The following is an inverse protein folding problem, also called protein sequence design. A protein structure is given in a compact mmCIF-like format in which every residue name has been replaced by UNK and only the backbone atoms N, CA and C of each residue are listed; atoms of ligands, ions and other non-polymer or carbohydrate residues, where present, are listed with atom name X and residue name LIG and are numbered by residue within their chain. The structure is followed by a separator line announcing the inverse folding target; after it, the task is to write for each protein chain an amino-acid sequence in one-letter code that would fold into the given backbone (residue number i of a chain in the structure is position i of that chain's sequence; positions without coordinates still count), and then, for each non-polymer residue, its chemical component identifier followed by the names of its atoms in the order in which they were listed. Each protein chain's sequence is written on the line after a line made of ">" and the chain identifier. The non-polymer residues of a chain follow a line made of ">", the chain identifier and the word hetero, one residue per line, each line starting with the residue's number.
data_IF_860143117900
#
_entry.id   IF_860143117900
#
_cell.length_a   1.000
_cell.length_b   1.000
_cell.length_c   1.000
_cell.angle_alpha   90.00
_cell.angle_beta   90.00
_cell.angle_gamma   90.00
#
_symmetry.space_group_name_H-M   'P 1'
#
loop_
_entity.id
_entity.type
_entity.pdbx_description
1 polymer ?
#
# COMPACT_ATOMS: atom_id res chain seq x y z
N UNK A 1 -51.27 -73.74 -43.77
CA UNK A 1 -51.62 -72.55 -42.92
C UNK A 1 -51.00 -72.46 -42.16
N UNK A 2 -49.93 -71.07 -41.23
CA UNK A 2 -49.72 -69.94 -42.25
C UNK A 2 -48.09 -69.59 -41.87
N UNK A 3 -47.68 -69.44 -42.59
CA UNK A 3 -46.09 -69.14 -42.65
C UNK A 3 -46.38 -67.11 -42.12
N UNK A 4 -46.00 -66.93 -40.82
CA UNK A 4 -46.23 -66.21 -40.28
C UNK A 4 -45.30 -65.03 -40.53
N UNK A 5 -44.38 -64.54 -41.73
CA UNK A 5 -42.85 -63.65 -41.82
C UNK A 5 -43.73 -62.37 -41.00
N UNK A 6 -43.11 -62.82 -39.57
CA UNK A 6 -42.70 -61.33 -39.07
C UNK A 6 -41.73 -60.55 -40.02
N UNK A 7 -41.74 -59.47 -40.75
CA UNK A 7 -40.77 -59.04 -40.95
C UNK A 7 -39.82 -58.35 -40.34
N UNK A 8 -38.37 -58.64 -40.23
CA UNK A 8 -37.34 -58.20 -39.53
C UNK A 8 -36.92 -56.94 -39.36
N UNK A 9 -37.15 -56.25 -38.34
CA UNK A 9 -37.12 -54.66 -38.18
C UNK A 9 -35.68 -53.99 -38.62
N UNK A 10 -35.19 -53.20 -39.41
CA UNK A 10 -33.93 -52.83 -39.98
C UNK A 10 -33.27 -52.78 -38.65
N UNK A 11 -32.63 -52.55 -38.29
CA UNK A 11 -31.29 -51.88 -37.74
C UNK A 11 -31.27 -50.29 -37.48
N UNK A 12 -31.44 -50.20 -36.31
CA UNK A 12 -31.67 -48.63 -35.84
C UNK A 12 -30.38 -47.93 -36.78
N UNK A 13 -30.50 -46.29 -36.92
CA UNK A 13 -29.76 -45.52 -37.65
C UNK A 13 -28.75 -45.03 -36.81
N UNK A 14 -27.62 -44.69 -36.82
CA UNK A 14 -26.71 -43.45 -36.01
C UNK A 14 -27.39 -42.33 -36.24
N UNK A 15 -27.59 -41.82 -35.07
CA UNK A 15 -27.72 -40.38 -35.05
C UNK A 15 -26.56 -39.49 -34.14
N UNK A 16 -27.02 -38.01 -34.31
CA UNK A 16 -25.92 -37.08 -34.49
C UNK A 16 -27.21 -36.19 -33.74
N UNK A 17 -26.48 -35.55 -32.04
CA UNK A 17 -27.57 -35.19 -31.50
C UNK A 17 -26.75 -33.36 -31.61
N UNK A 18 -27.58 -32.42 -31.77
CA UNK A 18 -27.12 -31.06 -31.08
C UNK A 18 -27.90 -30.13 -30.78
N UNK A 19 -27.55 -29.15 -29.96
CA UNK A 19 -28.51 -28.24 -29.06
C UNK A 19 -29.60 -27.19 -29.95
N UNK A 20 -30.40 -27.37 -29.37
CA UNK A 20 -31.73 -26.83 -30.52
C UNK A 20 -32.12 -25.39 -30.82
N UNK A 21 -30.74 -24.57 -29.94
CA UNK A 21 -30.69 -23.18 -29.71
C UNK A 21 -29.83 -22.59 -30.53
N UNK A 22 -28.47 -23.41 -30.07
CA UNK A 22 -26.93 -22.89 -31.22
C UNK A 22 -27.00 -24.02 -32.39
N UNK A 23 -27.81 -24.66 -32.59
CA UNK A 23 -27.00 -25.88 -33.21
C UNK A 23 -26.02 -26.83 -33.15
N UNK A 24 -25.26 -26.49 -32.20
CA UNK A 24 -24.01 -26.97 -31.76
C UNK A 24 -23.91 -28.54 -31.93
N UNK A 25 -23.18 -29.19 -32.00
CA UNK A 25 -22.60 -30.73 -31.87
C UNK A 25 -22.62 -30.84 -30.36
N UNK A 26 -23.63 -31.98 -30.11
CA UNK A 26 -23.39 -32.55 -28.55
C UNK A 26 -23.24 -33.95 -29.11
N UNK A 27 -21.55 -35.09 -29.28
CA UNK A 27 -21.12 -36.18 -28.86
C UNK A 27 -21.84 -36.56 -28.21
N UNK A 28 -21.79 -36.12 -26.51
CA UNK A 28 -21.99 -36.69 -25.53
C UNK A 28 -23.31 -36.99 -25.44
N UNK A 29 -24.21 -35.99 -25.76
CA UNK A 29 -25.78 -36.45 -25.99
C UNK A 29 -26.15 -37.80 -25.85
N UNK A 30 -26.85 -38.33 -25.12
CA UNK A 30 -27.70 -39.80 -25.10
C UNK A 30 -28.71 -39.83 -26.09
N UNK A 31 -28.92 -39.40 -27.05
CA UNK A 31 -30.03 -39.88 -27.60
C UNK A 31 -30.41 -41.66 -28.33
N UNK A 32 -31.71 -41.65 -29.20
CA UNK A 32 -31.86 -42.91 -29.34
C UNK A 32 -32.59 -43.05 -29.97
N UNK A 33 -33.07 -43.98 -31.24
CA UNK A 33 -34.44 -43.64 -32.06
C UNK A 33 -35.57 -44.48 -31.53
N UNK A 34 -36.71 -44.36 -31.47
CA UNK A 34 -37.72 -45.13 -31.47
C UNK A 34 -38.70 -45.79 -32.56
N UNK A 35 -38.69 -46.79 -32.37
CA UNK A 35 -39.01 -47.29 -33.39
C UNK A 35 -40.42 -47.58 -33.64
N UNK A 36 -41.29 -46.99 -34.55
CA UNK A 36 -42.26 -46.67 -35.03
C UNK A 36 -43.68 -48.00 -35.15
N UNK A 37 -44.12 -48.82 -34.54
CA UNK A 37 -44.47 -50.10 -35.12
C UNK A 37 -45.84 -49.47 -36.00
N UNK A 38 -46.46 -48.39 -35.73
CA UNK A 38 -47.59 -48.03 -36.45
C UNK A 38 -47.22 -47.65 -37.75
N UNK A 39 -46.21 -46.94 -37.97
CA UNK A 39 -45.52 -45.99 -39.10
C UNK A 39 -44.59 -47.25 -39.67
N UNK A 40 -43.98 -47.78 -39.68
CA UNK A 40 -43.05 -48.93 -39.95
C UNK A 40 -41.72 -48.21 -39.51
N UNK A 41 -41.05 -47.07 -39.34
CA UNK A 41 -40.24 -46.49 -39.47
C UNK A 41 -39.29 -45.84 -38.09
N UNK A 42 -38.09 -45.78 -37.82
CA UNK A 42 -37.47 -45.36 -36.91
C UNK A 42 -38.09 -43.67 -36.93
N UNK A 43 -38.16 -42.77 -35.66
CA UNK A 43 -38.52 -42.02 -34.80
C UNK A 43 -37.36 -41.10 -34.42
N UNK A 44 -36.80 -40.27 -35.34
CA UNK A 44 -35.72 -39.56 -35.04
C UNK A 44 -35.97 -38.39 -34.05
N UNK A 45 -35.03 -38.36 -32.40
CA UNK A 45 -35.78 -37.04 -31.96
C UNK A 45 -35.38 -35.89 -32.62
N UNK A 46 -35.91 -34.38 -32.26
CA UNK A 46 -36.36 -33.05 -32.66
C UNK A 46 -34.98 -31.96 -32.80
N UNK A 47 -34.08 -32.81 -32.00
CA UNK A 47 -32.54 -32.14 -32.01
C UNK A 47 -31.35 -33.18 -32.27
N UNK A 48 -31.87 -34.66 -33.17
CA UNK A 48 -30.88 -35.17 -33.86
C UNK A 48 -31.11 -35.49 -35.54
N UNK A 49 -30.03 -35.47 -36.20
CA UNK A 49 -30.11 -35.72 -37.40
C UNK A 49 -29.19 -37.47 -37.57
N UNK A 50 -29.71 -38.36 -38.78
CA UNK A 50 -28.48 -39.38 -39.19
C UNK A 50 -27.33 -39.02 -40.41
N UNK A 51 -27.27 -37.52 -40.49
CA UNK A 51 -26.09 -36.61 -41.27
C UNK A 51 -24.51 -36.76 -40.24
N UNK A 52 -23.90 -37.21 -40.72
CA UNK A 52 -22.67 -37.06 -39.98
C UNK A 52 -22.27 -35.49 -39.80
N UNK A 53 -22.11 -35.44 -38.59
CA UNK A 53 -21.40 -34.18 -38.36
C UNK A 53 -19.82 -34.13 -39.21
N UNK A 54 -19.38 -32.88 -39.40
CA UNK A 54 -17.83 -32.77 -39.77
C UNK A 54 -16.66 -33.03 -38.40
N UNK A 55 -15.90 -33.22 -39.30
CA UNK A 55 -14.56 -33.13 -37.72
C UNK A 55 -14.11 -31.84 -37.97
N UNK A 56 -14.36 -31.09 -36.52
CA UNK A 56 -14.32 -29.64 -36.07
C UNK A 56 -12.40 -29.79 -35.90
N UNK A 57 -11.86 -28.50 -36.50
CA UNK A 57 -10.35 -28.28 -36.51
C UNK A 57 -10.56 -27.73 -34.94
N UNK A 58 -8.81 -27.22 -34.73
CA UNK A 58 -8.87 -26.42 -33.37
C UNK A 58 -9.70 -24.47 -33.58
N UNK A 59 -10.24 -24.21 -32.74
CA UNK A 59 -10.91 -22.98 -32.67
C UNK A 59 -12.21 -23.44 -33.76
N UNK A 60 -13.11 -24.68 -34.17
CA UNK A 60 -14.36 -24.71 -34.66
C UNK A 60 -14.99 -25.46 -33.97
N UNK A 61 -16.40 -25.01 -33.69
CA UNK A 61 -17.66 -25.76 -33.65
C UNK A 61 -18.35 -26.40 -34.89
N UNK A 62 -19.04 -27.71 -34.92
CA UNK A 62 -19.69 -28.08 -35.73
C UNK A 62 -20.92 -27.54 -35.62
N UNK A 63 -22.02 -26.81 -36.42
CA UNK A 63 -22.92 -26.67 -35.90
C UNK A 63 -24.27 -26.84 -37.30
N UNK A 64 -25.57 -27.40 -36.49
CA UNK A 64 -26.61 -28.53 -37.42
C UNK A 64 -27.71 -27.28 -37.63
N UNK A 65 -27.59 -26.26 -39.17
CA UNK A 65 -28.98 -25.76 -39.62
C UNK A 65 -30.06 -26.72 -39.60
N UNK A 66 -31.00 -26.73 -38.78
CA UNK A 66 -32.19 -27.65 -39.23
C UNK A 66 -33.30 -27.01 -40.05
N UNK A 67 -33.06 -26.14 -40.73
CA UNK A 67 -33.93 -25.50 -41.61
C UNK A 67 -33.30 -26.01 -43.24
N UNK A 68 -31.78 -25.96 -42.96
CA UNK A 68 -30.92 -26.43 -44.56
C UNK A 68 -30.85 -27.97 -44.23
N UNK A 69 -30.82 -28.66 -43.32
CA UNK A 69 -30.46 -29.92 -42.52
C UNK A 69 -29.62 -30.10 -42.97
N UNK A 70 -28.16 -29.46 -43.14
CA UNK A 70 -27.12 -29.28 -43.13
C UNK A 70 -26.31 -28.85 -41.93
N UNK A 71 -24.49 -29.68 -41.58
CA UNK A 71 -23.42 -28.88 -41.29
C UNK A 71 -22.82 -27.87 -41.36
N UNK A 72 -22.40 -27.09 -40.84
CA UNK A 72 -21.62 -25.91 -40.91
C UNK A 72 -20.19 -26.16 -40.03
N UNK A 73 -19.19 -25.87 -40.49
CA UNK A 73 -18.18 -25.47 -38.96
C UNK A 73 -18.19 -24.34 -38.57
N UNK A 74 -18.47 -23.30 -37.88
CA UNK A 74 -18.47 -22.40 -37.86
C UNK A 74 -17.23 -22.13 -36.73
N UNK A 75 -16.50 -20.50 -36.93
CA UNK A 75 -15.43 -20.55 -35.82
C UNK A 75 -15.79 -20.22 -34.46
N UNK A 76 -15.14 -20.93 -33.23
CA UNK A 76 -15.46 -20.70 -32.35
C UNK A 76 -14.48 -20.33 -31.38
N UNK A 77 -14.57 -19.25 -31.06
CA UNK A 77 -13.27 -18.27 -30.31
C UNK A 77 -13.59 -17.90 -29.09
N UNK A 78 -15.01 -18.90 -28.62
CA UNK A 78 -15.47 -18.58 -26.92
C UNK A 78 -14.57 -18.75 -26.10
N UNK A 79 -14.49 -17.80 -25.23
CA UNK A 79 -13.80 -17.70 -23.85
C UNK A 79 -12.55 -17.17 -24.07
N UNK A 80 -12.11 -16.74 -25.75
CA UNK A 80 -11.41 -15.85 -25.36
C UNK A 80 -11.23 -14.64 -25.23
N UNK A 81 -10.49 -13.76 -24.63
CA UNK A 81 -10.08 -11.93 -24.08
C UNK A 81 -9.60 -11.35 -24.95
N UNK A 82 -10.05 -10.21 -25.86
CA UNK A 82 -9.56 -9.42 -26.50
C UNK A 82 -9.92 -8.10 -25.94
N UNK A 83 -9.32 -6.91 -26.15
CA UNK A 83 -8.86 -5.83 -25.92
C UNK A 83 -8.83 -4.49 -27.11
N UNK A 84 -9.84 -3.93 -26.89
CA UNK A 84 -10.17 -2.59 -28.08
C UNK A 84 -8.91 -1.94 -28.05
N UNK A 85 -8.97 -1.69 -29.26
CA UNK A 85 -6.77 -1.22 -29.36
C UNK A 85 -7.07 0.26 -28.76
N UNK A 86 -8.38 1.23 -29.21
CA UNK A 86 -8.80 2.66 -29.43
C UNK A 86 -9.15 2.79 -27.62
N UNK A 87 -10.20 2.07 -26.89
CA UNK A 87 -11.04 2.48 -25.93
C UNK A 87 -10.29 1.24 -24.71
N UNK A 88 -9.37 0.22 -24.77
CA UNK A 88 -8.99 -0.34 -24.02
C UNK A 88 -10.21 -2.01 -23.72
N UNK A 89 -10.92 -1.17 -23.89
CA UNK A 89 -12.19 -1.94 -23.37
C UNK A 89 -12.17 -3.84 -23.50
N UNK A 90 -12.16 -4.39 -22.58
CA UNK A 90 -12.48 -6.08 -23.23
C UNK A 90 -13.67 -6.46 -23.11
N UNK A 91 -13.04 -7.36 -24.48
CA UNK A 91 -14.02 -8.25 -25.21
C UNK A 91 -14.10 -9.53 -25.17
N UNK A 92 -15.37 -10.34 -24.42
CA UNK A 92 -14.89 -11.91 -24.13
C UNK A 92 -16.01 -12.53 -25.50
N UNK A 93 -15.64 -13.32 -26.39
CA UNK A 93 -16.01 -13.82 -27.52
C UNK A 93 -17.11 -15.22 -26.25
N UNK A 94 -18.73 -15.05 -26.49
CA UNK A 94 -19.47 -16.35 -25.76
C UNK A 94 -19.99 -17.11 -26.53
N UNK A 95 -20.45 -16.32 -27.88
CA UNK A 95 -21.15 -17.40 -28.89
C UNK A 95 -20.32 -17.85 -30.20
N UNK A 96 -20.35 -19.28 -30.37
CA UNK A 96 -19.77 -19.57 -32.03
C UNK A 96 -20.29 -18.67 -33.25
N UNK A 97 -19.62 -18.64 -33.68
CA UNK A 97 -19.99 -17.82 -35.02
C UNK A 97 -19.66 -16.51 -35.16
N UNK A 98 -18.71 -16.12 -34.02
CA UNK A 98 -18.14 -14.90 -33.19
C UNK A 98 -17.04 -14.96 -33.71
N UNK A 99 -16.17 -13.96 -34.51
CA UNK A 99 -14.66 -13.92 -34.86
C UNK A 99 -14.22 -12.71 -34.44
N UNK A 100 -12.91 -12.84 -33.76
CA UNK A 100 -12.55 -11.84 -33.14
C UNK A 100 -12.20 -10.88 -34.55
N UNK A 101 -12.18 -9.32 -34.67
CA UNK A 101 -11.67 -7.92 -34.98
C UNK A 101 -10.49 -8.01 -34.81
N UNK A 102 -9.11 -9.04 -35.59
CA UNK A 102 -7.84 -8.48 -35.50
C UNK A 102 -7.47 -6.90 -35.60
N UNK A 103 -8.35 -6.12 -36.46
CA UNK A 103 -7.71 -5.32 -36.98
C UNK A 103 -8.06 -3.93 -35.79
N UNK A 104 -8.84 -4.04 -35.01
CA UNK A 104 -9.56 -3.09 -33.81
C UNK A 104 -9.15 -3.75 -32.63
N UNK A 105 -8.67 -4.90 -32.68
CA UNK A 105 -8.91 -5.46 -31.19
C UNK A 105 -7.28 -6.83 -31.31
N UNK A 106 -6.88 -6.67 -29.84
CA UNK A 106 -5.44 -7.16 -29.52
C UNK A 106 -5.94 -8.27 -28.06
N UNK A 107 -5.44 -9.52 -28.24
CA UNK A 107 -5.41 -10.33 -27.36
C UNK A 107 -4.07 -9.81 -26.27
N UNK A 108 -3.10 -8.93 -25.94
CA UNK A 108 -2.31 -8.21 -25.06
C UNK A 108 -3.06 -7.24 -24.40
N UNK A 109 -2.91 -7.17 -23.14
CA UNK A 109 -3.93 -6.49 -21.85
C UNK A 109 -3.26 -5.00 -22.09
N UNK A 110 -4.24 -4.07 -21.91
CA UNK A 110 -3.09 -3.00 -21.37
C UNK A 110 -2.55 -2.90 -20.28
N UNK A 111 -1.51 -1.76 -20.25
CA UNK A 111 -0.24 -1.69 -19.43
C UNK A 111 -0.99 -1.20 -17.76
N UNK A 112 -1.89 -0.17 -18.23
CA UNK A 112 -2.72 0.36 -17.49
C UNK A 112 -4.08 1.26 -18.35
N UNK A 113 -4.41 2.08 -17.38
CA UNK A 113 -5.42 2.94 -17.72
C UNK A 113 -5.40 3.99 -18.57
N UNK A 114 -4.09 4.51 -18.85
CA UNK A 114 -3.55 5.48 -19.72
C UNK A 114 -2.77 5.53 -20.74
N UNK A 115 -2.78 3.63 -21.33
CA UNK A 115 -1.57 2.89 -21.99
C UNK A 115 -2.79 3.48 -23.61
N UNK A 116 -2.02 3.32 -23.93
CA UNK A 116 -2.57 3.43 -26.25
C UNK A 116 -1.54 2.69 -26.70
N UNK A 117 -2.91 2.26 -27.72
CA UNK A 117 -1.97 0.72 -28.65
C UNK A 117 -1.37 1.33 -29.62
N UNK A 118 0.07 1.38 -29.69
CA UNK A 118 1.08 1.81 -30.42
C UNK A 118 1.15 0.25 -31.84
N UNK A 119 0.75 0.99 -33.18
CA UNK A 119 0.63 0.46 -34.35
C UNK A 119 1.92 0.04 -34.74
N UNK A 120 3.22 1.02 -34.45
CA UNK A 120 4.48 0.53 -34.72
C UNK A 120 5.22 -0.86 -34.05
N UNK A 121 4.91 -0.53 -32.70
CA UNK A 121 5.57 -1.50 -31.77
C UNK A 121 4.33 -2.75 -31.81
N UNK A 122 3.89 -2.75 -32.34
CA UNK A 122 1.86 -4.08 -32.08
C UNK A 122 1.93 -4.19 -30.87
N UNK A 123 1.74 -2.87 -30.12
CA UNK A 123 1.72 -3.28 -28.49
C UNK A 123 1.33 -2.14 -27.58
N UNK A 124 0.76 -2.06 -26.46
CA UNK A 124 0.58 -1.11 -25.21
C UNK A 124 1.63 -0.31 -24.85
N UNK A 125 1.56 1.31 -25.46
CA UNK A 125 2.89 2.08 -24.85
C UNK A 125 1.84 3.20 -23.70
N UNK A 126 3.19 3.29 -23.12
CA UNK A 126 2.61 4.91 -22.09
C UNK A 126 3.13 5.48 -23.08
N UNK A 127 2.40 6.57 -23.01
CA UNK A 127 2.66 7.93 -24.38
C UNK A 127 3.71 8.73 -23.09
N UNK A 128 4.82 9.37 -24.06
CA UNK A 128 5.71 9.99 -23.29
C UNK A 128 5.20 11.04 -22.43
N UNK A 129 4.24 12.09 -22.65
CA UNK A 129 3.09 12.70 -21.53
C UNK A 129 2.50 12.62 -20.42
N UNK A 130 2.41 11.30 -20.28
CA UNK A 130 2.15 10.68 -19.15
C UNK A 130 2.81 10.16 -18.21
N UNK A 131 4.56 9.61 -18.78
CA UNK A 131 5.55 8.88 -18.33
C UNK A 131 5.92 10.38 -17.97
N UNK A 132 6.18 11.48 -18.48
CA UNK A 132 6.93 12.49 -18.07
C UNK A 132 6.05 13.14 -16.49
N UNK A 133 4.52 13.11 -16.88
CA UNK A 133 3.87 13.84 -16.03
C UNK A 133 3.78 13.19 -14.58
N UNK A 134 3.99 11.54 -14.79
CA UNK A 134 4.42 10.77 -13.57
C UNK A 134 5.71 10.75 -12.91
N UNK A 135 6.68 11.33 -13.50
CA UNK A 135 7.96 11.00 -13.34
C UNK A 135 8.13 12.63 -12.82
N UNK A 136 7.36 13.77 -13.02
CA UNK A 136 7.40 15.30 -12.45
C UNK A 136 6.80 15.12 -11.15
N UNK A 137 5.68 14.58 -11.13
CA UNK A 137 4.77 14.24 -9.85
C UNK A 137 5.64 13.39 -8.94
N UNK A 138 6.43 12.06 -9.11
CA UNK A 138 7.33 11.37 -8.25
C UNK A 138 8.68 12.37 -7.88
N UNK A 139 9.05 12.92 -8.66
CA UNK A 139 10.30 13.84 -8.07
C UNK A 139 9.95 15.42 -7.45
N UNK A 140 8.54 15.61 -7.48
CA UNK A 140 8.12 16.85 -6.88
C UNK A 140 7.93 16.23 -5.19
N UNK A 141 7.02 15.05 -5.12
CA UNK A 141 7.11 14.18 -4.21
C UNK A 141 8.44 13.96 -3.14
N UNK A 142 9.57 13.45 -3.61
CA UNK A 142 10.67 12.98 -3.27
C UNK A 142 11.26 14.64 -2.90
N UNK A 143 10.93 15.69 -3.78
CA UNK A 143 11.89 16.62 -3.39
C UNK A 143 10.84 17.36 -2.07
N UNK A 144 9.73 17.61 -2.34
CA UNK A 144 9.15 17.46 -0.97
C UNK A 144 9.68 17.07 0.74
N UNK A 145 9.60 15.45 0.17
CA UNK A 145 9.99 14.68 1.37
C UNK A 145 11.32 15.19 1.84
N UNK A 146 12.18 15.34 0.96
CA UNK A 146 14.26 15.80 0.87
C UNK A 146 13.78 17.05 2.12
N UNK A 147 13.26 17.76 1.47
CA UNK A 147 13.11 19.62 1.87
C UNK A 147 12.57 19.36 3.06
N UNK A 148 11.44 18.92 3.49
CA UNK A 148 10.36 18.68 5.10
C UNK A 148 11.28 17.93 5.99
N UNK A 149 12.39 17.21 5.61
CA UNK A 149 13.11 16.06 5.84
C UNK A 149 14.38 16.89 6.59
N UNK A 150 15.04 18.13 5.83
CA UNK A 150 15.60 18.85 6.46
C UNK A 150 15.46 20.20 6.95
N UNK A 151 14.22 20.80 6.72
CA UNK A 151 13.55 21.11 7.64
C UNK A 151 13.65 21.43 8.97
N UNK A 152 12.71 19.82 9.04
CA UNK A 152 12.40 19.42 10.42
C UNK A 152 14.18 19.04 11.23
N UNK A 153 15.27 18.55 10.40
CA UNK A 153 16.41 18.12 10.67
C UNK A 153 17.62 19.76 11.69
N UNK A 154 16.86 20.47 10.38
CA UNK A 154 17.43 21.85 10.93
C UNK A 154 16.97 22.50 12.04
N UNK A 155 15.33 22.61 12.34
CA UNK A 155 14.72 22.79 12.95
C UNK A 155 14.76 22.86 14.85
N UNK A 156 14.50 21.20 14.64
CA UNK A 156 14.72 20.45 16.11
C UNK A 156 16.29 21.12 16.44
N UNK A 157 17.15 21.43 15.64
CA UNK A 157 19.03 21.76 16.29
C UNK A 157 18.79 23.15 16.39
N UNK A 158 17.98 24.48 15.81
CA UNK A 158 18.23 25.75 15.80
C UNK A 158 17.29 26.61 16.23
N UNK A 159 15.92 26.03 16.46
CA UNK A 159 14.80 27.01 17.01
C UNK A 159 14.93 26.93 18.68
N UNK A 160 13.94 27.67 19.06
CA UNK A 160 13.38 27.26 20.84
C UNK A 160 12.07 26.37 20.60
N UNK A 161 12.35 25.68 21.89
CA UNK A 161 11.63 24.73 22.50
C UNK A 161 11.15 24.34 23.56
N UNK A 162 9.77 24.19 23.83
CA UNK A 162 9.79 23.77 25.90
C UNK A 162 10.52 22.41 25.91
N UNK A 163 10.73 21.84 27.27
CA UNK A 163 11.21 20.44 27.60
C UNK A 163 10.41 19.51 27.31
N UNK A 164 8.79 19.83 27.12
CA UNK A 164 8.22 19.10 26.93
C UNK A 164 7.93 18.44 24.90
N UNK A 165 8.02 19.55 24.08
CA UNK A 165 8.32 19.56 22.91
C UNK A 165 9.76 18.51 22.60
N UNK A 166 11.08 18.45 23.49
CA UNK A 166 12.11 18.43 23.32
C UNK A 166 12.13 16.73 23.55
N UNK A 167 11.16 16.99 24.82
CA UNK A 167 11.21 15.31 25.09
C UNK A 167 10.07 14.45 24.10
N UNK A 168 9.09 15.02 23.34
CA UNK A 168 8.58 14.60 22.04
C UNK A 168 9.04 14.53 20.74
N UNK A 169 10.56 15.22 20.64
CA UNK A 169 10.96 15.15 19.59
C UNK A 169 12.01 13.88 19.85
N UNK A 170 12.62 13.81 21.36
CA UNK A 170 13.65 12.55 21.62
C UNK A 170 12.51 11.31 21.21
N UNK A 171 11.44 10.96 21.69
CA UNK A 171 10.77 9.86 21.66
C UNK A 171 10.36 9.84 19.79
N UNK A 172 10.16 10.89 19.01
CA UNK A 172 10.15 10.51 17.23
C UNK A 172 11.50 10.41 17.08
N UNK A 173 12.75 10.31 17.78
CA UNK A 173 13.87 10.37 17.02
C UNK A 173 14.39 11.27 16.25
N UNK A 174 13.94 12.64 16.38
CA UNK A 174 14.45 13.89 15.74
C UNK A 174 15.92 13.66 15.77
N UNK A 175 16.59 13.72 17.19
CA UNK A 175 18.04 13.95 17.48
C UNK A 175 18.82 12.38 17.16
N UNK A 176 20.40 12.94 16.82
CA UNK A 176 20.96 11.75 16.67
C UNK A 176 20.84 11.38 18.44
N UNK A 177 21.36 10.26 18.70
CA UNK A 177 22.14 9.47 19.56
C UNK A 177 23.53 9.60 20.19
N UNK A 178 23.93 10.27 21.24
CA UNK A 178 25.36 10.43 22.06
C UNK A 178 26.12 9.32 21.41
N UNK A 179 27.28 9.40 20.65
CA UNK A 179 27.61 8.23 20.42
C UNK A 179 29.70 8.66 20.89
N UNK A 180 30.29 7.83 21.70
CA UNK A 180 31.36 7.80 22.06
C UNK A 180 32.49 8.07 20.99
N UNK A 181 33.45 8.88 20.98
CA UNK A 181 34.33 8.95 19.71
C UNK A 181 33.72 10.09 18.73
N UNK A 182 32.67 10.69 18.81
CA UNK A 182 32.33 11.69 17.52
C UNK A 182 32.71 12.88 18.26
N UNK A 183 32.75 13.53 17.21
CA UNK A 183 32.96 15.14 17.82
C UNK A 183 32.06 15.97 17.31
N UNK A 184 31.24 16.62 18.65
CA UNK A 184 30.08 17.54 18.86
C UNK A 184 30.57 18.91 18.53
N UNK A 185 29.87 19.69 17.86
CA UNK A 185 30.27 21.25 17.86
C UNK A 185 29.31 22.05 18.88
N UNK A 186 29.59 23.14 19.59
CA UNK A 186 29.26 23.42 20.67
C UNK A 186 27.71 24.69 20.07
N UNK A 187 26.21 24.51 20.66
CA UNK A 187 25.28 24.53 20.14
C UNK A 187 24.32 23.20 19.62
N UNK A 188 25.13 22.57 19.31
CA UNK A 188 24.27 20.84 18.85
C UNK A 188 23.72 20.30 19.90
N UNK A 189 22.70 19.58 19.27
CA UNK A 189 21.64 18.86 20.24
C UNK A 189 21.62 17.78 19.79
N UNK A 190 21.71 16.53 21.22
CA UNK A 190 21.91 15.35 20.88
C UNK A 190 21.03 14.33 21.96
N UNK A 191 20.65 13.20 21.38
CA UNK A 191 19.93 12.33 22.67
C UNK A 191 20.68 11.75 23.76
N UNK A 192 20.51 11.44 24.80
CA UNK A 192 21.31 10.54 26.22
C UNK A 192 20.20 10.02 26.91
N UNK A 193 20.13 8.63 26.55
CA UNK A 193 19.24 7.86 28.04
C UNK A 193 17.48 8.57 27.87
N UNK A 194 17.09 8.79 26.46
CA UNK A 194 15.85 9.70 26.02
C UNK A 194 15.48 11.25 26.81
N UNK A 195 17.10 11.93 27.04
CA UNK A 195 17.29 13.36 27.37
C UNK A 195 18.17 14.17 26.26
N UNK A 196 17.01 14.84 25.60
CA UNK A 196 17.96 16.04 24.78
C UNK A 196 19.08 16.93 25.43
N UNK A 197 20.36 17.09 25.22
CA UNK A 197 21.19 17.39 25.95
C UNK A 197 21.58 18.36 24.46
N UNK A 198 22.08 19.81 25.03
CA UNK A 198 22.72 20.92 24.27
C UNK A 198 24.09 20.87 24.41
N UNK A 199 25.04 20.97 23.32
CA UNK A 199 26.79 20.88 23.56
C UNK A 199 27.00 22.04 24.06
N UNK A 200 27.78 22.22 24.86
CA UNK A 200 28.10 23.90 25.41
C UNK A 200 29.30 24.44 24.80
N UNK A 201 30.53 23.37 24.06
CA UNK A 201 31.51 23.60 23.85
C UNK A 201 31.70 22.70 22.95
N UNK A 202 32.56 22.49 22.31
CA UNK A 202 33.13 21.40 21.43
C UNK A 202 33.99 20.49 22.29
N UNK A 203 33.43 19.44 22.09
CA UNK A 203 34.06 18.07 22.32
C UNK A 203 34.08 16.96 21.90
N UNK A 204 35.29 16.00 21.86
CA UNK A 204 35.41 14.79 21.39
C UNK A 204 34.84 14.10 22.20
N UNK A 205 33.66 13.10 21.94
CA UNK A 205 33.15 12.33 23.18
C UNK A 205 33.87 10.93 23.67
N UNK A 206 34.15 10.92 24.98
CA UNK A 206 34.52 10.03 25.54
C UNK A 206 33.66 8.81 26.54
N UNK A 207 33.79 7.36 26.26
CA UNK A 207 32.81 6.68 26.80
C UNK A 207 32.73 6.81 28.38
N UNK A 208 33.73 7.19 29.00
CA UNK A 208 33.69 7.36 30.72
C UNK A 208 32.89 9.03 30.62
N UNK A 209 32.93 9.47 30.33
CA UNK A 209 32.12 10.73 29.92
C UNK A 209 30.83 11.48 29.40
N UNK A 210 29.97 10.99 29.35
CA UNK A 210 28.12 10.37 28.68
C UNK A 210 27.90 11.79 29.39
N UNK A 211 26.64 12.58 28.97
CA UNK A 211 26.13 14.00 28.59
C UNK A 211 25.61 13.58 30.61
N UNK A 212 24.92 12.54 31.17
CA UNK A 212 24.70 12.13 32.34
C UNK A 212 25.73 12.02 33.12
N UNK A 213 26.37 11.75 33.01
CA UNK A 213 27.76 11.82 33.53
C UNK A 213 28.73 13.05 34.78
N UNK A 214 28.86 12.83 35.78
CA UNK A 214 28.82 13.99 36.82
C UNK A 214 29.74 14.46 36.60
N UNK A 215 29.86 15.75 36.23
CA UNK A 215 30.68 16.81 36.41
C UNK A 215 30.98 17.32 34.74
N UNK A 216 29.80 16.47 33.79
CA UNK A 216 29.67 16.56 32.36
C UNK A 216 29.08 18.02 32.24
N UNK A 217 28.28 18.42 33.34
CA UNK A 217 27.28 19.50 33.04
C UNK A 217 27.90 20.45 32.26
N UNK A 218 29.24 21.23 32.37
CA UNK A 218 30.07 21.85 31.46
C UNK A 218 30.12 22.07 30.02
N UNK A 219 29.84 20.46 29.73
CA UNK A 219 29.99 20.53 28.16
C UNK A 219 28.50 20.05 27.46
N UNK A 220 27.68 19.13 28.25
CA UNK A 220 26.29 18.95 28.36
C UNK A 220 25.44 19.06 28.95
N UNK A 221 24.14 20.20 28.61
CA UNK A 221 23.03 20.44 28.95
C UNK A 221 21.90 20.01 28.78
N UNK A 222 20.91 19.67 30.04
CA UNK A 222 19.79 19.07 29.31
C UNK A 222 19.17 20.39 29.13
N UNK A 223 18.50 19.72 28.02
CA UNK A 223 16.73 20.42 27.48
C UNK A 223 15.68 19.70 27.50
N UNK A 224 15.32 18.78 28.06
CA UNK A 224 14.14 18.03 28.27
C UNK A 224 14.07 17.28 29.40
N UNK A 225 12.77 17.08 30.00
CA UNK A 225 12.50 16.39 31.09
C UNK A 225 12.29 14.75 30.78
N UNK A 226 12.94 14.22 32.22
CA UNK A 226 12.62 12.83 32.42
C UNK A 226 11.30 12.10 31.85
N UNK A 227 11.38 11.29 30.90
CA UNK A 227 10.02 9.80 31.38
C UNK A 227 8.70 10.32 31.37
N UNK A 228 8.48 10.41 32.80
CA UNK A 228 7.59 10.02 33.77
C UNK A 228 6.57 10.87 34.02
N UNK A 229 6.53 12.23 34.03
CA UNK A 229 5.54 13.37 34.57
C UNK A 229 5.30 14.27 33.40
N UNK A 230 5.55 14.45 31.85
CA UNK A 230 4.69 15.10 30.77
C UNK A 230 4.26 16.22 30.95
N UNK A 231 3.80 17.13 31.65
CA UNK A 231 3.41 18.54 31.78
C UNK A 231 4.52 19.54 31.03
N UNK A 232 3.74 20.54 30.20
CA UNK A 232 4.60 21.55 29.92
C UNK A 232 5.07 22.57 30.83
N UNK A 233 6.36 23.15 31.08
CA UNK A 233 6.35 24.40 31.51
C UNK A 233 7.54 25.50 30.95
N UNK A 234 6.24 26.55 31.41
CA UNK A 234 7.24 28.16 30.85
C UNK A 234 7.41 29.27 31.64
N UNK A 235 7.86 27.96 32.95
CA UNK A 235 8.89 28.93 34.02
C UNK A 235 7.79 29.94 34.62
N UNK A 236 6.39 29.96 34.61
CA UNK A 236 5.52 30.27 34.96
C UNK A 236 5.55 29.68 36.09
N UNK A 237 5.02 30.43 37.55
CA UNK A 237 3.83 29.48 38.34
C UNK A 237 2.59 28.50 38.62
N UNK A 238 2.48 28.96 37.45
CA UNK A 238 1.26 27.99 36.62
C UNK A 238 1.59 27.14 35.98
N UNK A 239 2.82 26.51 35.57
CA UNK A 239 3.69 26.03 34.80
C UNK A 239 4.70 26.30 34.85
N UNK A 240 5.26 25.50 36.20
CA UNK A 240 6.82 25.87 36.25
C UNK A 240 7.96 24.21 36.18
N UNK A 241 8.89 25.36 35.43
CA UNK A 241 9.84 24.31 34.79
C UNK A 241 10.13 23.19 35.71
N UNK A 242 10.11 21.55 35.52
CA UNK A 242 10.68 20.69 36.14
C UNK A 242 11.89 21.06 36.20
N UNK A 243 12.47 21.10 37.80
CA UNK A 243 13.88 21.31 37.83
C UNK A 243 14.89 19.93 37.65
N UNK A 244 15.99 20.21 36.74
CA UNK A 244 16.67 19.01 36.39
C UNK A 244 18.14 19.36 37.20
N UNK A 245 18.43 18.34 37.57
CA UNK A 245 20.25 18.68 38.57
C UNK A 245 20.92 19.09 37.23
N UNK A 246 22.29 20.19 37.18
CA UNK A 246 22.67 20.85 36.40
C UNK A 246 21.84 21.86 34.87
N UNK A 247 20.63 21.99 35.25
CA UNK A 247 20.11 22.84 34.09
C UNK A 247 20.38 24.29 34.50
N UNK A 248 20.26 24.77 33.17
CA UNK A 248 20.04 26.52 33.66
C UNK A 248 19.21 27.02 34.17
N UNK A 249 18.90 27.45 35.42
CA UNK A 249 18.07 27.93 36.32
C UNK A 249 17.83 29.68 35.80
N UNK A 250 16.77 29.92 35.95
CA UNK A 250 16.82 31.95 35.45
C UNK A 250 16.56 32.29 36.37
N UNK A 251 16.50 33.46 37.05
CA UNK A 251 16.11 34.41 37.85
C UNK A 251 14.48 34.88 37.88
N UNK A 252 13.50 34.91 38.53
CA UNK A 252 12.35 35.14 38.29
C UNK A 252 11.22 34.26 37.38
N UNK A 253 12.19 32.81 37.55
CA UNK A 253 11.39 31.41 37.25
C UNK A 253 10.97 30.58 38.22
N UNK A 254 9.61 29.64 37.98
CA UNK A 254 9.51 28.85 38.69
C UNK A 254 10.00 27.71 38.52
N UNK A 255 9.90 26.66 38.93
CA UNK A 255 10.32 25.42 38.98
C UNK A 255 9.93 24.69 39.71
N UNK A 256 9.56 23.56 39.54
CA UNK A 256 8.48 22.39 40.12
C UNK A 256 9.95 21.45 40.63
N UNK A 257 10.06 21.28 42.04
CA UNK A 257 11.16 19.85 42.25
C UNK A 257 10.32 19.25 44.11
N UNK A 258 10.44 18.05 43.73
CA UNK A 258 9.71 17.28 45.13
C UNK A 258 8.43 17.68 45.33
N UNK A 259 7.41 17.85 43.87
CA UNK A 259 6.00 17.82 44.76
C UNK A 259 6.06 19.24 45.08
N UNK A 260 6.59 20.16 44.71
CA UNK A 260 6.88 21.68 45.25
C UNK A 260 7.26 22.54 44.16
N UNK A 261 6.92 23.83 44.09
CA UNK A 261 7.12 24.33 43.40
C UNK A 261 8.12 25.73 44.13
N UNK A 262 8.94 26.31 43.63
CA UNK A 262 9.96 27.39 43.47
C UNK A 262 9.98 28.31 42.71
N UNK A 263 10.33 29.09 43.36
CA UNK A 263 11.02 30.91 42.28
C UNK A 263 12.53 30.97 42.88
N UNK A 264 13.38 30.75 41.39
CA UNK A 264 14.44 30.99 41.63
C UNK A 264 14.90 32.76 41.57
N UNK A 265 15.66 33.06 42.80
CA UNK A 265 15.71 34.31 43.17
C UNK A 265 16.89 34.91 42.34
N UNK A 266 17.92 34.18 41.73
CA UNK A 266 19.52 34.20 41.13
C UNK A 266 19.01 33.51 39.82
N UNK A 267 20.10 33.65 38.69
CA UNK A 267 20.68 33.30 37.94
C UNK A 267 21.87 32.28 38.20
N UNK A 268 21.85 30.54 37.60
CA UNK A 268 22.11 30.00 38.61
C UNK A 268 22.58 28.75 36.98
N UNK A 269 23.45 29.16 36.08
CA UNK A 269 23.68 28.41 35.50
C UNK A 269 25.22 27.78 35.12
N UNK A 270 25.53 26.76 35.33
CA UNK A 270 24.25 25.73 35.64
C UNK A 270 24.06 26.07 36.58
N UNK A 271 22.57 25.14 37.33
CA UNK A 271 22.34 25.13 38.68
C UNK A 271 22.33 23.87 39.30
N UNK A 272 23.72 23.53 39.85
CA UNK A 272 23.81 22.67 41.09
C UNK A 272 23.68 22.86 42.01
N UNK A 273 22.65 23.24 42.75
CA UNK A 273 21.87 23.95 44.03
C UNK A 273 20.78 23.38 44.16
N UNK A 274 19.99 22.28 44.33
CA UNK A 274 18.66 21.68 44.31
C UNK A 274 17.64 22.38 44.78
N UNK A 275 16.53 22.80 44.77
CA UNK A 275 15.95 23.23 45.57
C UNK A 275 14.92 22.49 46.71
N UNK A 276 14.74 23.61 47.88
CA UNK A 276 14.42 22.97 49.00
C UNK A 276 15.64 22.50 49.88
N UNK A 277 17.10 22.47 49.36
CA UNK A 277 18.00 22.45 50.44
C UNK A 277 17.99 23.61 51.31
N UNK A 278 17.71 23.40 52.68
CA UNK A 278 18.30 23.86 53.78
C UNK A 278 19.08 25.21 53.31
N UNK A 279 19.01 26.58 53.90
CA UNK A 279 20.07 27.50 53.68
C UNK A 279 20.24 28.32 52.61
N UNK A 280 19.71 27.32 51.46
CA UNK A 280 19.50 28.32 50.07
C UNK A 280 18.42 29.47 50.10
N UNK A 281 19.44 30.30 49.97
CA UNK A 281 18.53 31.74 49.49
C UNK A 281 18.58 32.28 48.14
N UNK A 282 18.90 31.27 47.17
CA UNK A 282 18.59 30.91 45.56
C UNK A 282 17.52 30.55 45.14
N UNK A 283 16.44 29.88 46.36
CA UNK A 283 15.25 29.25 46.21
C UNK A 283 14.37 29.87 47.09
N UNK A 284 12.93 30.38 46.86
CA UNK A 284 11.76 30.72 47.68
C UNK A 284 10.84 29.31 47.00
N UNK A 285 10.28 28.64 48.40
CA UNK A 285 9.46 27.71 48.09
C UNK A 285 8.50 29.09 47.62
N UNK A 286 7.14 28.42 47.15
CA UNK A 286 5.92 28.84 47.12
C UNK A 286 5.05 28.31 47.68
N UNK A 287 4.73 29.03 48.58
CA UNK A 287 3.90 28.52 49.92
C UNK A 287 2.19 28.93 49.18
N UNK A 288 1.26 27.69 49.03
CA UNK A 288 0.04 28.50 48.65
C UNK A 288 -0.71 29.31 50.37
N UNK A 289 -1.26 30.36 49.52
CA UNK A 289 -1.85 31.66 50.45
C UNK A 289 -2.95 30.87 50.71
#
# INVERSE_FOLDING_TARGET
>A
MSNNQQAERPAAPVIYTYDKTTGEYKPEAKATCQWSPRENKWLIPAAATTTEPPTAGEKQAACFDAASKAWTLMPDHRGEKWYDKATRELHEIKDIGVEPDETVWTQTEPKDGESVWDEETGGWVIPPEVQERRNLAEAQRQANDIITAAMQRSAVQTMSFSAAEFKTFAKARLFDEWQAGETYEAGYRLVHEGVVYEVIQQVTAIETQPPSAEGMLAIYRPLSVDSETGDEPDGTLENPYTYLDGMDVYNGKYYSYNGKIYLAKADMLPCTWAPGTAGLWQWEEVTEA
#
